data_IF_712718820355
#
_entry.id   IF_712718820355
#
_cell.length_a   1.000
_cell.length_b   1.000
_cell.length_c   1.000
_cell.angle_alpha   90.00
_cell.angle_beta   90.00
_cell.angle_gamma   90.00
#
_symmetry.space_group_name_H-M   'P 1'
#
loop_
_entity.id
_entity.type
_entity.pdbx_description
1 polymer ?
#
# COMPACT_ATOMS: atom_id res chain seq x y z
N UNK A 1 12.94 3.88 -6.67
CA UNK A 1 12.01 2.56 -5.79
C UNK A 1 10.86 2.66 -7.05
N UNK A 2 10.56 1.57 -7.62
CA UNK A 2 9.54 1.58 -8.52
C UNK A 2 8.08 1.36 -7.81
N UNK A 3 8.10 1.06 -6.38
CA UNK A 3 6.94 0.77 -5.70
C UNK A 3 6.51 1.94 -4.98
N UNK A 4 7.58 2.51 -4.98
CA UNK A 4 7.11 3.81 -4.18
C UNK A 4 6.34 5.41 -5.39
N UNK A 5 4.93 5.32 -4.36
CA UNK A 5 4.28 6.33 -5.93
C UNK A 5 4.92 8.00 -5.36
N UNK A 6 4.84 8.26 -3.72
CA UNK A 6 5.79 9.62 -3.67
C UNK A 6 5.88 9.95 -2.47
N UNK A 7 6.81 10.47 -1.71
CA UNK A 7 7.60 10.23 -0.23
C UNK A 7 7.76 12.20 0.07
N UNK A 8 6.00 12.90 0.36
CA UNK A 8 6.14 13.87 0.87
C UNK A 8 6.86 14.17 2.62
N UNK A 9 7.36 15.47 2.25
CA UNK A 9 7.71 15.77 3.61
C UNK A 9 7.18 16.43 4.28
N UNK A 10 7.10 15.86 5.59
CA UNK A 10 6.81 17.19 6.99
C UNK A 10 7.05 18.07 7.80
N UNK A 11 6.91 18.84 8.37
CA UNK A 11 7.95 19.60 9.66
C UNK A 11 9.12 19.79 9.07
N UNK A 12 9.17 20.05 7.80
CA UNK A 12 10.45 20.25 6.60
C UNK A 12 10.60 22.18 6.88
N UNK A 13 11.26 22.83 7.11
CA UNK A 13 11.65 23.99 6.67
C UNK A 13 12.20 24.21 5.21
N UNK A 14 11.56 25.29 4.48
CA UNK A 14 12.00 25.74 2.87
C UNK A 14 13.36 26.55 3.09
N UNK A 15 14.15 26.17 2.24
CA UNK A 15 15.68 27.32 2.33
C UNK A 15 14.99 28.57 1.46
N UNK A 16 15.35 29.66 2.02
CA UNK A 16 14.94 30.89 1.14
C UNK A 16 16.35 31.91 1.23
N UNK A 17 16.07 32.98 0.58
CA UNK A 17 16.83 34.22 0.40
C UNK A 17 16.11 35.51 1.35
N UNK A 18 16.83 35.71 2.33
CA UNK A 18 16.12 36.79 3.23
C UNK A 18 17.01 37.98 2.55
N UNK A 19 16.17 39.01 2.09
CA UNK A 19 16.90 39.72 1.44
C UNK A 19 16.28 41.28 2.40
N UNK A 20 17.61 42.09 3.27
CA UNK A 20 16.62 43.30 4.38
C UNK A 20 17.38 44.45 3.49
N UNK A 21 16.77 45.16 3.04
CA UNK A 21 16.73 46.13 2.24
C UNK A 21 17.11 47.69 3.18
N UNK A 22 18.49 48.20 3.37
CA UNK A 22 19.25 49.38 3.73
C UNK A 22 18.18 50.46 3.37
N UNK A 23 17.36 51.46 3.64
CA UNK A 23 16.75 52.61 3.14
C UNK A 23 17.56 53.90 2.93
N UNK A 24 18.78 53.12 4.03
CA UNK A 24 19.76 54.78 3.22
C UNK A 24 20.67 54.49 2.26
N UNK A 25 20.38 53.46 2.12
CA UNK A 25 21.64 53.37 0.93
C UNK A 25 20.91 53.44 -0.10
N UNK A 26 19.55 52.79 -0.08
CA UNK A 26 18.54 52.65 -1.19
C UNK A 26 18.71 54.50 -1.56
N UNK A 27 18.59 55.75 -0.70
CA UNK A 27 18.61 56.99 -1.15
C UNK A 27 19.75 57.60 -1.63
N UNK A 28 20.82 56.63 -0.57
CA UNK A 28 22.51 57.15 -1.06
C UNK A 28 22.26 57.18 -2.79
N UNK A 29 21.96 55.53 -3.79
CA UNK A 29 21.90 55.52 -4.67
C UNK A 29 21.14 55.85 -6.22
N UNK A 30 20.30 56.66 -5.19
CA UNK A 30 18.77 57.26 -5.53
C UNK A 30 17.81 55.88 -6.63
N UNK A 31 17.77 54.98 -5.75
CA UNK A 31 17.15 53.92 -6.00
C UNK A 31 16.00 53.96 -5.28
N UNK A 32 14.74 53.54 -6.02
CA UNK A 32 13.29 53.01 -5.50
C UNK A 32 13.02 52.16 -5.07
N UNK A 33 12.15 51.40 -4.21
CA UNK A 33 11.91 49.96 -3.75
C UNK A 33 11.23 49.53 -4.63
N UNK A 34 10.39 50.52 -5.55
CA UNK A 34 9.74 49.59 -6.55
C UNK A 34 10.72 49.57 -7.90
N UNK A 35 11.61 50.00 -7.93
CA UNK A 35 12.52 49.37 -8.94
C UNK A 35 13.20 48.11 -8.45
N UNK A 36 13.96 48.37 -7.13
CA UNK A 36 14.40 47.07 -6.83
C UNK A 36 13.47 45.71 -6.89
N UNK A 37 12.12 46.28 -6.51
CA UNK A 37 11.06 44.75 -6.62
C UNK A 37 10.75 44.16 -7.56
N UNK A 38 11.09 45.35 -8.84
CA UNK A 38 10.80 44.75 -10.51
C UNK A 38 12.06 44.02 -10.80
N UNK A 39 13.10 44.75 -10.50
CA UNK A 39 14.28 44.14 -10.90
C UNK A 39 14.03 42.22 -10.28
N UNK A 40 14.10 42.33 -9.13
CA UNK A 40 13.84 41.07 -8.69
C UNK A 40 13.16 39.64 -9.16
N UNK A 41 11.64 41.03 -8.92
CA UNK A 41 10.25 39.63 -10.06
C UNK A 41 10.63 39.43 -11.39
N UNK A 42 11.47 40.63 -12.28
CA UNK A 42 11.56 40.17 -13.97
C UNK A 42 13.01 39.00 -13.93
N UNK A 43 13.74 39.22 -12.66
CA UNK A 43 15.32 38.22 -12.67
C UNK A 43 14.86 36.94 -11.63
N UNK A 44 13.71 37.03 -11.84
CA UNK A 44 13.44 34.98 -10.61
C UNK A 44 11.98 34.65 -11.15
N UNK A 45 12.11 34.25 -12.54
CA UNK A 45 11.14 34.35 -13.25
C UNK A 45 11.37 32.91 -14.12
N UNK A 46 10.82 31.82 -14.21
CA UNK A 46 11.24 31.22 -15.07
C UNK A 46 10.45 31.03 -16.45
N UNK A 47 10.92 31.45 -17.70
CA UNK A 47 10.03 32.10 -18.93
C UNK A 47 10.00 30.63 -19.35
N UNK A 48 8.84 29.69 -19.80
CA UNK A 48 8.52 28.57 -21.08
C UNK A 48 8.48 29.69 -22.06
N UNK A 49 9.86 29.56 -23.33
CA UNK A 49 9.39 29.78 -24.26
C UNK A 49 9.11 29.50 -25.05
N UNK A 50 8.77 27.70 -25.20
CA UNK A 50 7.88 27.30 -25.87
C UNK A 50 8.66 25.72 -26.23
N UNK A 51 7.86 25.17 -27.29
CA UNK A 51 8.64 23.61 -27.91
C UNK A 51 9.32 23.75 -29.18
N UNK A 52 10.41 23.53 -29.33
CA UNK A 52 10.64 23.15 -30.95
C UNK A 52 10.33 21.91 -31.25
N UNK A 53 9.58 21.67 -31.75
CA UNK A 53 9.71 20.57 -32.79
C UNK A 53 10.74 20.02 -33.82
N UNK A 54 11.01 19.19 -34.00
CA UNK A 54 11.94 18.68 -35.31
C UNK A 54 11.66 17.25 -35.37
N UNK A 55 12.44 16.86 -36.78
CA UNK A 55 12.18 14.79 -37.06
C UNK A 55 12.74 14.44 -36.07
N UNK A 56 13.52 14.98 -34.98
CA UNK A 56 14.18 14.12 -33.99
C UNK A 56 13.56 13.80 -32.34
N UNK A 57 12.12 15.15 -32.11
CA UNK A 57 11.61 14.69 -31.11
C UNK A 57 11.22 16.49 -31.02
N UNK A 58 10.14 16.89 -29.93
CA UNK A 58 9.88 18.09 -29.55
C UNK A 58 10.96 18.49 -28.19
N UNK A 59 11.39 19.33 -27.94
CA UNK A 59 12.66 20.04 -26.84
C UNK A 59 11.60 20.97 -26.66
N UNK A 60 11.52 21.39 -24.79
CA UNK A 60 11.25 22.19 -24.37
C UNK A 60 12.21 23.66 -24.44
N UNK A 61 11.72 24.70 -25.06
CA UNK A 61 13.29 25.58 -24.91
C UNK A 61 12.65 26.65 -23.10
N UNK A 62 13.26 26.17 -22.35
CA UNK A 62 13.73 27.42 -21.23
C UNK A 62 14.29 28.14 -21.25
N UNK A 63 14.35 29.46 -21.05
CA UNK A 63 15.00 30.67 -20.61
C UNK A 63 15.03 30.88 -18.77
N UNK A 64 16.32 30.08 -18.93
CA UNK A 64 16.60 30.35 -16.78
C UNK A 64 16.96 31.92 -16.62
N UNK A 65 15.58 32.35 -15.88
CA UNK A 65 16.02 33.29 -15.07
C UNK A 65 15.81 32.75 -13.33
N UNK A 66 16.07 31.95 -12.85
CA UNK A 66 15.93 31.88 -11.70
C UNK A 66 17.26 31.78 -10.97
N UNK A 67 17.22 32.32 -9.84
CA UNK A 67 18.41 32.42 -9.15
C UNK A 67 18.87 30.86 -9.02
N UNK A 68 19.88 30.50 -9.12
CA UNK A 68 21.06 29.17 -8.85
C UNK A 68 21.33 29.04 -7.41
N UNK A 69 22.52 30.04 -7.58
CA UNK A 69 23.35 30.64 -6.74
C UNK A 69 22.89 31.49 -5.56
N UNK A 70 23.24 31.67 -4.51
CA UNK A 70 23.34 33.11 -3.57
C UNK A 70 24.19 34.11 -4.05
N UNK A 71 25.32 34.01 -4.89
CA UNK A 71 25.90 34.78 -5.75
C UNK A 71 25.07 35.71 -6.72
N UNK A 72 24.32 34.65 -7.63
CA UNK A 72 23.80 36.01 -8.38
C UNK A 72 22.49 36.58 -7.75
N UNK A 73 22.18 36.06 -6.83
CA UNK A 73 21.39 37.42 -5.52
C UNK A 73 22.29 38.58 -5.52
N UNK A 74 23.35 38.43 -5.43
CA UNK A 74 24.72 39.21 -4.68
C UNK A 74 24.66 40.68 -5.96
N UNK A 75 25.30 39.53 -6.92
CA UNK A 75 26.05 40.40 -8.06
C UNK A 75 24.41 41.04 -8.95
N UNK A 76 22.87 40.26 -8.52
CA UNK A 76 21.83 41.29 -9.29
C UNK A 76 22.18 42.91 -9.63
N UNK A 77 22.32 42.93 -11.04
CA UNK A 77 22.28 44.49 -11.57
C UNK A 77 20.62 45.48 -11.19
N UNK A 78 20.80 46.01 -10.46
CA UNK A 78 19.61 46.70 -10.25
C UNK A 78 19.25 48.54 -10.79
N UNK A 79 20.67 48.99 -11.08
CA UNK A 79 20.96 50.12 -11.46
C UNK A 79 22.06 50.51 -12.13
N UNK A 80 22.16 51.45 -12.96
CA UNK A 80 23.40 51.66 -13.77
C UNK A 80 23.31 53.22 -13.53
N UNK A 81 24.41 54.00 -12.98
CA UNK A 81 25.18 55.26 -12.60
C UNK A 81 25.81 55.31 -13.44
N UNK A 82 25.90 55.93 -14.59
CA UNK A 82 27.53 56.24 -15.33
C UNK A 82 27.94 55.03 -15.83
N UNK A 83 29.21 54.72 -15.26
CA UNK A 83 29.77 53.55 -15.55
C UNK A 83 30.51 52.64 -14.41
N UNK A 84 29.34 53.22 -13.27
CA UNK A 84 29.48 51.77 -12.06
C UNK A 84 27.56 51.53 -12.28
N UNK A 85 28.07 50.15 -11.95
CA UNK A 85 26.61 49.46 -12.50
C UNK A 85 26.66 49.36 -10.08
N UNK A 86 25.17 49.25 -9.71
CA UNK A 86 24.64 49.04 -8.53
C UNK A 86 23.69 47.65 -8.03
N UNK A 87 24.56 46.93 -7.77
CA UNK A 87 24.16 45.67 -7.47
C UNK A 87 23.02 45.58 -6.48
N UNK A 88 22.25 44.41 -6.28
CA UNK A 88 21.66 43.98 -5.20
C UNK A 88 22.34 43.54 -3.72
N UNK A 89 23.70 43.55 -3.93
CA UNK A 89 24.80 43.06 -2.24
C UNK A 89 24.80 45.33 -2.11
N UNK A 90 24.79 45.96 -2.93
CA UNK A 90 25.41 47.02 -2.35
C UNK A 90 24.28 48.03 -1.61
N UNK A 91 23.15 47.59 -2.48
CA UNK A 91 21.62 48.08 -1.52
C UNK A 91 21.28 47.48 -0.35
N UNK A 92 21.35 46.07 -0.21
CA UNK A 92 20.78 44.90 1.23
C UNK A 92 21.86 43.96 1.78
N UNK A 93 21.47 43.44 3.05
CA UNK A 93 21.56 42.56 3.34
C UNK A 93 21.38 41.27 2.68
N UNK A 94 22.10 40.47 2.36
CA UNK A 94 21.57 38.82 1.69
C UNK A 94 21.75 38.22 2.93
N UNK A 95 20.79 37.33 3.57
CA UNK A 95 20.79 36.23 4.00
C UNK A 95 20.20 34.93 3.61
N UNK A 96 21.10 33.70 4.07
CA UNK A 96 20.49 32.55 3.44
C UNK A 96 19.87 31.70 4.76
N UNK A 97 18.42 32.02 4.98
CA UNK A 97 17.61 31.41 6.06
C UNK A 97 16.94 30.20 5.60
N UNK A 98 15.53 30.10 6.43
CA UNK A 98 14.44 29.35 5.86
C UNK A 98 13.15 30.10 6.08
N UNK A 99 12.26 29.64 5.79
CA UNK A 99 11.11 29.84 5.61
C UNK A 99 10.72 30.03 7.08
N UNK A 100 9.46 30.91 7.39
CA UNK A 100 9.03 31.22 8.91
C UNK A 100 8.16 29.47 8.98
N UNK A 101 8.41 28.88 10.31
CA UNK A 101 7.06 28.24 10.57
C UNK A 101 6.21 28.19 9.91
N UNK A 102 5.29 27.53 9.18
CA UNK A 102 4.16 26.77 8.90
C UNK A 102 3.04 26.24 9.95
N UNK A 103 3.94 25.29 10.37
CA UNK A 103 3.58 23.96 11.00
C UNK A 103 4.89 23.24 11.78
N UNK A 104 4.49 22.41 12.85
CA UNK A 104 5.16 21.88 13.55
C UNK A 104 4.88 20.48 13.35
N UNK A 105 5.65 19.41 12.86
CA UNK A 105 6.02 18.26 13.24
C UNK A 105 6.31 17.79 14.60
N UNK A 106 6.13 16.83 15.33
CA UNK A 106 6.99 16.10 16.82
C UNK A 106 6.17 15.06 16.79
N UNK A 107 7.51 14.07 17.01
CA UNK A 107 7.06 12.50 17.65
C UNK A 107 7.67 12.19 19.09
N UNK A 108 6.73 11.64 19.84
CA UNK A 108 6.81 11.59 21.68
C UNK A 108 7.64 13.41 21.92
N UNK A 109 7.09 14.58 21.54
CA UNK A 109 7.39 15.56 22.23
C UNK A 109 8.46 16.60 21.31
N UNK A 110 9.61 15.77 20.84
CA UNK A 110 10.56 16.03 20.14
C UNK A 110 10.16 16.40 18.75
N UNK A 111 10.90 17.39 18.43
CA UNK A 111 10.89 18.41 16.54
C UNK A 111 11.26 17.21 16.32
N UNK A 112 10.56 16.84 15.31
CA UNK A 112 10.75 15.76 13.66
C UNK A 112 10.75 16.13 12.67
N UNK A 113 11.02 15.49 11.42
CA UNK A 113 10.79 15.60 10.10
C UNK A 113 10.45 14.37 9.62
N UNK A 114 9.15 14.17 9.34
CA UNK A 114 8.34 13.13 8.99
C UNK A 114 8.39 12.98 7.25
N UNK A 115 9.27 12.09 6.65
CA UNK A 115 8.75 11.39 5.27
C UNK A 115 7.91 10.34 5.06
N UNK A 116 6.67 10.52 4.07
CA UNK A 116 5.35 9.85 4.52
C UNK A 116 5.78 9.19 3.19
N UNK A 117 6.04 7.38 2.77
CA UNK A 117 6.21 6.72 1.80
C UNK A 117 5.01 6.36 1.94
N UNK A 118 4.33 7.17 0.09
CA UNK A 118 2.99 6.16 -0.39
C UNK A 118 3.11 5.16 -1.16
N UNK A 119 2.50 3.89 -1.15
CA UNK A 119 2.93 2.47 -2.06
C UNK A 119 2.15 3.18 -3.21
N UNK A 120 2.58 2.61 -4.54
CA UNK A 120 2.05 2.16 -5.39
C UNK A 120 0.89 1.38 -5.93
N UNK A 121 -0.19 1.22 -6.30
CA UNK A 121 -0.90 0.01 -6.53
C UNK A 121 0.03 -0.80 -7.21
N UNK A 122 -0.34 -2.20 -6.94
CA UNK A 122 0.71 -3.30 -7.53
C UNK A 122 1.07 -3.84 -6.94
N UNK A 123 1.93 -2.92 -6.20
CA UNK A 123 3.43 -3.56 -5.38
C UNK A 123 2.71 -4.45 -4.05
N UNK A 124 3.55 -5.17 -3.62
CA UNK A 124 3.88 -5.73 -1.93
C UNK A 124 3.53 -4.81 -0.69
N UNK A 125 3.70 -4.74 0.16
CA UNK A 125 3.72 -3.40 0.68
C UNK A 125 4.64 -3.72 1.89
N UNK A 126 4.80 -5.19 2.01
CA UNK A 126 5.74 -5.87 2.71
C UNK A 126 7.44 -5.65 2.56
N UNK A 127 7.22 -6.00 0.96
CA UNK A 127 8.59 -5.90 0.48
C UNK A 127 9.21 -4.33 0.54
N UNK A 128 8.31 -3.46 -0.39
CA UNK A 128 8.60 -2.03 -0.13
C UNK A 128 8.80 -1.68 1.15
N UNK A 129 8.16 -1.76 2.74
CA UNK A 129 8.54 -1.55 3.50
C UNK A 129 9.85 -1.90 4.37
N UNK A 130 10.34 -3.20 3.84
CA UNK A 130 11.26 -3.95 4.30
C UNK A 130 12.87 -3.07 3.14
N UNK A 131 12.66 -2.57 1.84
CA UNK A 131 13.73 -1.83 1.20
C UNK A 131 13.63 -0.43 1.29
N UNK A 132 12.55 0.41 2.01
CA UNK A 132 12.40 1.71 2.55
C UNK A 132 13.27 2.02 3.61
N UNK A 133 13.13 0.79 4.26
CA UNK A 133 14.15 0.65 5.79
C UNK A 133 15.38 0.16 5.49
N UNK A 134 15.87 -0.47 4.76
CA UNK A 134 17.16 -0.99 4.44
C UNK A 134 17.92 0.35 3.36
N UNK A 135 17.30 1.29 2.64
CA UNK A 135 17.72 2.57 2.12
C UNK A 135 18.43 3.34 3.38
N UNK A 136 16.92 3.69 4.00
CA UNK A 136 16.87 5.01 5.39
C UNK A 136 18.26 4.31 6.58
N UNK A 137 18.18 2.94 6.20
CA UNK A 137 19.57 2.22 7.79
C UNK A 137 20.82 2.66 6.73
N UNK A 138 20.96 2.72 5.84
CA UNK A 138 22.05 2.41 4.77
C UNK A 138 23.03 3.71 4.54
N UNK A 139 21.44 4.95 4.09
CA UNK A 139 21.53 6.53 4.43
C UNK A 139 22.28 6.99 5.67
N UNK A 140 21.58 6.62 6.08
CA UNK A 140 21.68 6.69 7.56
C UNK A 140 23.10 6.83 8.40
N UNK A 141 23.62 5.42 7.57
CA UNK A 141 25.07 5.37 8.70
C UNK A 141 26.00 6.13 7.32
N UNK A 142 26.01 6.31 6.44
CA UNK A 142 26.77 7.54 5.61
C UNK A 142 26.87 8.91 6.25
N UNK A 143 26.48 8.96 7.12
CA UNK A 143 26.27 10.37 7.46
C UNK A 143 27.44 10.59 8.60
N UNK A 144 28.01 11.89 8.71
CA UNK A 144 28.67 12.72 9.22
C UNK A 144 28.37 11.92 11.03
N UNK A 145 29.42 11.60 11.50
CA UNK A 145 29.17 11.22 12.85
C UNK A 145 28.62 11.95 13.89
N UNK A 146 28.47 13.28 14.08
CA UNK A 146 27.78 14.15 14.44
C UNK A 146 26.22 14.53 14.27
N UNK A 147 25.80 14.09 13.01
CA UNK A 147 24.52 14.33 12.55
C UNK A 147 24.20 13.29 13.21
N UNK A 148 25.05 11.55 12.96
CA UNK A 148 24.18 10.54 13.48
C UNK A 148 23.85 10.52 15.30
N UNK A 149 24.71 11.34 15.73
CA UNK A 149 24.23 11.12 17.49
C UNK A 149 22.92 12.06 17.50
N UNK A 150 22.77 12.93 16.46
CA UNK A 150 21.87 14.23 16.92
C UNK A 150 20.46 13.74 16.34
N UNK A 151 20.32 12.68 15.39
CA UNK A 151 19.41 12.85 14.74
C UNK A 151 19.06 11.45 14.98
N UNK A 152 17.79 10.83 15.35
CA UNK A 152 17.21 9.51 16.17
C UNK A 152 16.26 9.38 14.68
N UNK A 153 16.28 8.26 14.24
CA UNK A 153 16.28 7.59 12.98
C UNK A 153 14.91 7.19 13.35
N UNK A 154 13.60 7.21 13.08
CA UNK A 154 12.67 5.82 13.91
C UNK A 154 11.55 5.75 12.50
N UNK A 155 10.83 4.61 12.74
CA UNK A 155 9.83 4.28 11.98
C UNK A 155 8.16 4.22 12.27
N UNK A 156 7.37 4.89 11.98
CA UNK A 156 6.09 5.59 12.73
C UNK A 156 5.10 4.89 11.76
N UNK A 157 3.54 4.91 12.31
CA UNK A 157 2.56 4.01 11.19
C UNK A 157 3.22 2.93 10.31
N UNK A 158 4.02 2.42 10.76
CA UNK A 158 3.90 1.17 9.98
C UNK A 158 3.07 -0.04 9.75
N UNK A 159 2.51 0.65 8.47
CA UNK A 159 1.31 -0.52 8.05
C UNK A 159 2.00 -2.17 7.56
N UNK A 160 3.29 -2.53 7.30
CA UNK A 160 4.21 -3.52 6.77
C UNK A 160 3.79 -4.45 7.96
N UNK A 161 3.26 -4.01 9.13
CA UNK A 161 3.63 -5.02 10.76
C UNK A 161 2.36 -5.38 11.27
N UNK A 162 1.52 -4.28 10.74
CA UNK A 162 -0.02 -4.53 10.64
C UNK A 162 -0.60 -5.44 9.32
N UNK A 163 0.14 -5.43 8.40
CA UNK A 163 -0.57 -6.31 7.72
C UNK A 163 0.08 -8.00 7.77
N UNK A 164 1.99 -8.09 8.09
CA UNK A 164 2.14 -9.26 8.35
C UNK A 164 1.41 -10.11 9.65
N UNK A 165 0.99 -9.27 10.27
CA UNK A 165 0.27 -9.77 12.22
C UNK A 165 -1.10 -10.60 11.24
N UNK A 166 -1.72 -9.98 10.40
CA UNK A 166 -2.64 -9.92 10.01
C UNK A 166 -2.82 -11.55 8.80
N UNK A 167 -1.41 -11.56 8.30
CA UNK A 167 -1.70 -12.82 7.51
C UNK A 167 -1.01 -13.82 8.58
N UNK A 168 -0.13 -13.49 9.83
CA UNK A 168 -0.16 -14.51 10.70
C UNK A 168 -1.06 -14.96 11.45
N UNK A 169 -2.37 -14.11 11.87
CA UNK A 169 -3.60 -14.50 12.11
C UNK A 169 -4.58 -15.10 11.92
N UNK A 170 -4.53 -14.95 10.65
CA UNK A 170 -4.78 -16.09 9.25
C UNK A 170 -4.59 -17.30 9.19
N UNK A 171 -3.30 -17.43 9.11
CA UNK A 171 -2.63 -18.55 9.30
C UNK A 171 -2.83 -19.50 10.47
N UNK A 172 -2.51 -18.98 11.96
CA UNK A 172 -2.99 -19.15 12.92
C UNK A 172 -4.54 -19.77 12.76
N UNK A 173 -5.29 -19.18 12.72
CA UNK A 173 -6.92 -19.74 12.84
C UNK A 173 -7.27 -20.25 11.82
N UNK A 174 -6.41 -20.50 10.59
CA UNK A 174 -6.63 -21.86 9.19
C UNK A 174 -6.19 -22.57 10.17
N UNK A 175 -4.89 -23.06 10.79
CA UNK A 175 -4.55 -24.20 11.43
C UNK A 175 -5.30 -24.59 12.32
N UNK A 176 -5.70 -23.81 13.39
CA UNK A 176 -6.54 -24.43 14.31
C UNK A 176 -7.32 -24.56 14.20
N UNK A 177 -8.34 -24.06 13.37
CA UNK A 177 -10.00 -24.52 12.54
C UNK A 177 -9.27 -26.25 11.85
N UNK A 178 -8.61 -26.32 11.61
CA UNK A 178 -8.20 -27.80 10.58
C UNK A 178 -8.03 -28.40 12.11
N UNK A 179 -6.93 -28.31 13.06
CA UNK A 179 -6.87 -29.46 13.77
C UNK A 179 -8.14 -29.49 14.87
N UNK A 180 -9.30 -28.74 14.89
CA UNK A 180 -10.01 -28.43 15.83
C UNK A 180 -11.15 -30.02 15.04
N UNK A 181 -11.29 -29.49 13.13
CA UNK A 181 -11.99 -30.29 12.71
C UNK A 181 -11.45 -31.69 12.89
N UNK A 182 -10.47 -31.84 12.81
CA UNK A 182 -9.49 -33.10 12.91
C UNK A 182 -9.74 -34.07 13.51
N UNK A 183 -9.72 -33.18 15.16
CA UNK A 183 -10.36 -34.03 15.98
C UNK A 183 -11.69 -34.47 16.54
N UNK A 184 -12.53 -33.52 15.82
CA UNK A 184 -14.00 -33.94 16.16
C UNK A 184 -14.22 -35.36 14.94
N UNK A 185 -13.53 -34.82 13.99
CA UNK A 185 -13.83 -36.25 12.53
C UNK A 185 -13.51 -37.45 12.57
N UNK A 186 -12.10 -37.05 13.57
CA UNK A 186 -11.40 -38.37 14.09
C UNK A 186 -12.34 -39.12 15.22
N UNK A 187 -12.75 -38.34 16.08
CA UNK A 187 -13.97 -39.11 16.87
C UNK A 187 -14.63 -39.49 16.46
N UNK A 188 -15.86 -39.10 15.81
CA UNK A 188 -16.88 -39.52 14.90
C UNK A 188 -16.63 -40.52 13.67
N UNK A 189 -15.95 -39.90 13.30
CA UNK A 189 -15.52 -41.17 11.68
C UNK A 189 -14.25 -41.96 11.44
N UNK A 190 -13.23 -41.71 12.70
CA UNK A 190 -12.20 -42.35 12.44
C UNK A 190 -10.97 -41.52 11.63
N UNK A 191 -9.84 -42.63 11.40
CA UNK A 191 -8.40 -41.81 11.07
C UNK A 191 -8.58 -41.35 9.36
N UNK A 192 -9.33 -42.14 8.82
CA UNK A 192 -9.29 -42.37 7.01
C UNK A 192 -10.26 -41.07 7.34
N UNK A 193 -11.43 -40.73 7.53
CA UNK A 193 -11.91 -39.54 7.29
C UNK A 193 -11.55 -38.00 7.93
N UNK A 194 -11.08 -37.72 8.96
CA UNK A 194 -10.52 -37.12 9.77
C UNK A 194 -9.20 -36.55 8.40
N UNK A 195 -8.11 -37.46 8.04
CA UNK A 195 -7.15 -37.60 7.26
C UNK A 195 -7.46 -36.20 5.94
N UNK A 196 -8.67 -37.15 5.16
CA UNK A 196 -9.19 -36.32 3.77
C UNK A 196 -9.96 -35.03 4.53
N UNK A 197 -10.32 -35.09 5.26
CA UNK A 197 -11.42 -33.72 5.41
C UNK A 197 -10.19 -32.67 5.81
N UNK A 198 -9.22 -32.94 6.55
CA UNK A 198 -8.23 -32.35 7.22
C UNK A 198 -7.17 -32.21 5.87
N UNK A 199 -6.96 -32.56 4.47
CA UNK A 199 -6.47 -32.14 3.32
C UNK A 199 -7.29 -31.30 2.20
N UNK A 200 -8.84 -31.41 2.49
CA UNK A 200 -9.79 -30.42 1.41
C UNK A 200 -9.84 -29.44 1.94
N UNK A 201 -9.26 -29.07 3.30
CA UNK A 201 -9.29 -27.89 3.46
C UNK A 201 -8.30 -26.59 2.95
N UNK A 202 -6.97 -27.02 3.27
CA UNK A 202 -5.53 -26.51 2.96
C UNK A 202 -6.00 -26.22 1.28
N UNK A 203 -6.09 -27.25 0.52
CA UNK A 203 -6.39 -27.24 -0.61
C UNK A 203 -7.41 -26.99 -1.53
N UNK A 204 -8.17 -26.56 -1.04
CA UNK A 204 -9.91 -25.79 -1.46
C UNK A 204 -9.30 -23.98 -1.00
N UNK A 205 -8.40 -23.87 -0.18
CA UNK A 205 -7.95 -22.40 -0.02
C UNK A 205 -6.71 -22.12 -0.61
N UNK A 206 -6.25 -22.82 -1.20
CA UNK A 206 -5.08 -22.72 -2.27
C UNK A 206 -5.35 -22.78 -3.72
N UNK A 207 -6.91 -23.48 -4.26
CA UNK A 207 -7.26 -23.09 -5.01
C UNK A 207 -7.95 -22.19 -4.71
N UNK A 208 -8.89 -21.40 -4.21
CA UNK A 208 -9.14 -20.20 -4.12
C UNK A 208 -8.07 -19.21 -4.09
N UNK A 209 -7.08 -19.18 -3.31
CA UNK A 209 -6.12 -17.54 -3.51
C UNK A 209 -5.63 -17.75 -4.86
N UNK A 210 -5.64 -18.91 -5.82
CA UNK A 210 -5.64 -18.40 -7.47
C UNK A 210 -6.93 -17.96 -7.93
N UNK A 211 -7.86 -18.49 -7.92
CA UNK A 211 -8.76 -17.89 -8.25
C UNK A 211 -9.23 -16.74 -7.81
N UNK A 212 -8.76 -15.69 -6.58
CA UNK A 212 -8.97 -14.72 -6.09
C UNK A 212 -7.72 -13.72 -7.16
N UNK A 213 -6.58 -14.38 -7.09
CA UNK A 213 -5.24 -13.87 -8.19
C UNK A 213 -6.06 -13.45 -9.65
N UNK A 214 -6.83 -14.44 -10.13
CA UNK A 214 -6.90 -14.68 -11.57
C UNK A 214 -8.13 -13.58 -11.78
N UNK A 215 -8.98 -13.44 -10.84
CA UNK A 215 -9.78 -11.98 -10.67
C UNK A 215 -9.37 -11.14 -10.47
N UNK A 216 -8.28 -10.93 -9.63
CA UNK A 216 -7.76 -9.46 -9.52
C UNK A 216 -7.97 -8.98 -8.16
N UNK A 217 -8.24 -9.78 -7.59
CA UNK A 217 -9.01 -9.45 -5.75
C UNK A 217 -8.01 -9.43 -5.33
N UNK A 218 -7.85 -8.39 -4.52
CA UNK A 218 -6.34 -8.20 -3.18
C UNK A 218 -7.04 -8.67 -1.83
N UNK A 219 -6.02 -9.37 -1.30
CA UNK A 219 -6.18 -9.61 -0.23
C UNK A 219 -5.98 -8.36 1.02
N UNK A 220 -7.53 -8.17 1.66
CA UNK A 220 -8.17 -7.56 2.10
C UNK A 220 -8.46 -8.88 3.61
N UNK A 221 -8.48 -6.93 4.74
CA UNK A 221 -9.44 -7.68 6.02
C UNK A 221 -10.84 -8.72 5.43
N UNK A 222 -11.27 -8.06 4.76
CA UNK A 222 -12.86 -8.53 4.43
C UNK A 222 -12.65 -10.05 3.52
N UNK A 223 -11.38 -9.96 2.66
CA UNK A 223 -11.21 -11.23 2.19
C UNK A 223 -10.76 -12.25 3.36
N UNK A 224 -9.83 -11.95 3.99
CA UNK A 224 -9.35 -12.58 5.53
C UNK A 224 -11.18 -13.25 6.40
N UNK A 225 -11.26 -12.36 6.81
CA UNK A 225 -12.80 -12.65 7.36
C UNK A 225 -13.31 -13.76 6.75
N UNK A 226 -13.54 -13.48 5.23
CA UNK A 226 -14.52 -14.36 4.35
C UNK A 226 -13.80 -15.72 4.51
N UNK A 227 -12.43 -15.84 4.17
CA UNK A 227 -11.82 -17.00 4.38
C UNK A 227 -12.27 -17.44 5.81
N UNK A 228 -11.93 -17.37 6.86
CA UNK A 228 -12.50 -17.71 8.01
C UNK A 228 -13.91 -18.52 8.57
N UNK A 229 -14.70 -17.46 8.16
CA UNK A 229 -15.93 -17.61 7.83
C UNK A 229 -16.22 -19.11 7.17
N UNK A 230 -15.62 -19.06 5.75
CA UNK A 230 -15.40 -20.29 4.85
C UNK A 230 -14.94 -21.82 5.47
N UNK A 231 -14.49 -21.42 6.33
CA UNK A 231 -13.57 -22.92 6.42
C UNK A 231 -14.45 -23.55 7.55
N UNK A 232 -15.33 -23.01 8.47
CA UNK A 232 -16.62 -23.59 9.12
C UNK A 232 -17.51 -24.30 7.54
N UNK A 233 -18.22 -23.37 7.08
CA UNK A 233 -19.01 -24.15 5.72
C UNK A 233 -18.57 -24.95 4.72
N UNK A 234 -16.94 -24.69 4.63
CA UNK A 234 -16.31 -26.27 4.12
C UNK A 234 -16.72 -27.53 4.51
N UNK A 235 -16.22 -27.46 5.74
CA UNK A 235 -16.25 -28.82 6.50
C UNK A 235 -17.56 -29.68 6.81
N UNK A 236 -18.45 -29.03 6.50
CA UNK A 236 -19.56 -29.86 6.87
C UNK A 236 -20.19 -29.95 5.56
N UNK A 237 -19.49 -29.97 4.29
CA UNK A 237 -20.14 -30.84 3.11
C UNK A 237 -18.89 -31.99 3.19
N UNK A 238 -17.95 -31.79 3.72
CA UNK A 238 -17.33 -32.71 3.41
C UNK A 238 -17.07 -33.53 4.77
N UNK A 239 -18.17 -33.20 5.98
CA UNK A 239 -18.53 -34.33 6.67
C UNK A 239 -19.48 -35.26 6.22
N UNK A 240 -20.70 -34.65 5.61
CA UNK A 240 -21.69 -35.09 5.37
C UNK A 240 -21.70 -36.52 3.64
N UNK A 241 -20.19 -36.40 3.19
CA UNK A 241 -19.59 -37.39 2.16
C UNK A 241 -19.22 -38.18 2.78
N UNK A 242 -18.03 -37.94 3.62
CA UNK A 242 -17.81 -39.26 4.48
C UNK A 242 -18.49 -39.98 5.49
N UNK A 243 -19.43 -39.53 5.96
CA UNK A 243 -20.12 -39.97 6.76
C UNK A 243 -21.24 -40.69 5.74
N UNK A 244 -21.63 -40.36 4.55
CA UNK A 244 -22.66 -41.06 4.04
C UNK A 244 -21.30 -42.36 3.49
N UNK A 245 -20.23 -42.10 2.74
CA UNK A 245 -18.99 -43.35 2.36
C UNK A 245 -19.05 -44.06 3.68
N UNK A 246 -18.61 -44.05 4.71
CA UNK A 246 -18.38 -45.08 5.70
C UNK A 246 -19.49 -45.69 5.94
N UNK A 247 -20.88 -44.89 5.99
CA UNK A 247 -21.87 -45.71 6.23
C UNK A 247 -22.19 -46.81 4.74
N UNK A 248 -21.84 -46.53 3.68
CA UNK A 248 -21.76 -47.59 2.42
C UNK A 248 -20.81 -48.58 2.62
N UNK A 249 -19.29 -48.30 3.21
CA UNK A 249 -18.56 -48.84 3.71
C UNK A 249 -18.73 -50.15 4.69
N UNK A 250 -19.72 -49.50 5.91
CA UNK A 250 -19.74 -50.58 6.63
C UNK A 250 -21.17 -51.90 5.97
N UNK A 251 -21.70 -50.99 5.09
CA UNK A 251 -23.16 -51.84 4.13
C UNK A 251 -22.34 -53.22 3.39
N UNK A 252 -20.67 -53.56 3.28
CA UNK A 252 -20.08 -53.74 2.26
C UNK A 252 -19.58 -53.09 1.03
N UNK A 253 -19.67 -52.36 0.58
CA UNK A 253 -19.67 -51.23 -0.28
C UNK A 253 -17.66 -51.29 -0.52
N UNK A 254 -16.96 -51.47 -1.69
CA UNK A 254 -15.71 -51.21 -1.64
C UNK A 254 -15.54 -49.77 -1.31
N UNK A 255 -14.26 -49.58 -0.68
CA UNK A 255 -13.93 -48.45 -0.22
C UNK A 255 -14.15 -46.74 -1.43
N UNK A 256 -13.37 -47.79 -2.75
CA UNK A 256 -13.27 -46.68 -3.83
C UNK A 256 -14.57 -45.87 -4.37
N UNK A 257 -15.67 -47.44 -4.60
CA UNK A 257 -17.44 -46.88 -5.03
C UNK A 257 -17.99 -46.31 -3.72
N UNK A 258 -18.00 -46.76 -2.67
CA UNK A 258 -18.85 -46.07 -1.75
C UNK A 258 -18.35 -44.27 -1.83
N UNK A 259 -16.93 -43.85 -1.66
CA UNK A 259 -16.59 -42.76 -1.92
C UNK A 259 -17.51 -41.99 -3.34
N UNK A 260 -17.11 -42.84 -4.51
CA UNK A 260 -17.79 -42.46 -5.50
C UNK A 260 -19.03 -42.09 -5.62
N UNK A 261 -19.98 -43.17 -5.24
CA UNK A 261 -21.43 -43.08 -4.58
C UNK A 261 -21.61 -41.65 -3.89
N UNK A 262 -21.15 -41.94 -2.35
CA UNK A 262 -21.18 -40.53 -1.60
C UNK A 262 -20.90 -39.17 -2.78
N UNK A 263 -20.37 -38.85 -3.18
CA UNK A 263 -19.80 -37.69 -4.14
C UNK A 263 -20.63 -37.51 -5.20
N UNK A 264 -21.30 -38.42 -5.45
CA UNK A 264 -22.61 -38.29 -6.91
C UNK A 264 -23.83 -38.08 -5.99
N UNK A 265 -24.60 -38.91 -5.20
CA UNK A 265 -25.62 -38.84 -4.62
C UNK A 265 -25.45 -37.35 -3.26
N UNK A 266 -24.71 -37.44 -2.57
CA UNK A 266 -24.43 -35.75 -1.55
C UNK A 266 -24.22 -34.50 -2.48
N UNK A 267 -24.05 -34.74 -3.19
CA UNK A 267 -23.80 -33.53 -4.09
C UNK A 267 -24.68 -32.55 -4.32
N UNK A 268 -26.16 -32.77 -4.07
CA UNK A 268 -27.25 -31.93 -4.73
C UNK A 268 -27.51 -31.75 -3.14
N UNK A 269 -27.39 -32.24 -2.31
CA UNK A 269 -28.00 -32.45 -0.76
C UNK A 269 -26.73 -30.59 -0.21
N UNK A 270 -25.21 -30.99 -0.39
CA UNK A 270 -24.08 -30.18 -0.27
C UNK A 270 -24.29 -28.94 -1.32
N UNK A 271 -24.49 -29.04 -2.16
CA UNK A 271 -24.55 -27.78 -2.79
C UNK A 271 -25.73 -26.99 -2.89
N UNK A 272 -26.96 -27.02 -2.88
CA UNK A 272 -28.01 -26.99 -2.22
C UNK A 272 -27.84 -25.78 -0.87
N UNK A 273 -27.59 -26.75 0.20
CA UNK A 273 -27.52 -26.37 1.49
C UNK A 273 -26.07 -25.37 1.47
N UNK A 274 -25.27 -25.25 0.75
CA UNK A 274 -24.29 -24.05 0.13
C UNK A 274 -24.42 -23.33 -0.41
N UNK A 275 -25.45 -23.23 -0.93
CA UNK A 275 -26.05 -22.39 -1.86
C UNK A 275 -27.26 -21.83 -0.99
N UNK A 276 -27.62 -21.60 -0.21
CA UNK A 276 -28.90 -21.47 0.74
C UNK A 276 -28.10 -20.36 1.61
N UNK A 277 -27.21 -21.09 2.31
CA UNK A 277 -25.88 -20.16 3.01
C UNK A 277 -25.29 -18.70 2.41
N UNK A 278 -25.25 -19.16 1.51
CA UNK A 278 -24.41 -17.79 0.28
C UNK A 278 -25.48 -17.17 0.18
N UNK A 279 -26.89 -17.22 0.14
CA UNK A 279 -27.91 -16.45 -0.54
C UNK A 279 -28.33 -15.44 0.73
N UNK A 280 -27.48 -15.94 2.02
CA UNK A 280 -27.86 -15.03 3.23
C UNK A 280 -27.00 -13.77 3.05
N UNK A 281 -25.38 -13.87 2.32
CA UNK A 281 -24.44 -12.69 1.98
C UNK A 281 -24.79 -12.29 0.56
N UNK A 282 -25.46 -12.86 -0.20
CA UNK A 282 -26.02 -12.30 -1.33
C UNK A 282 -26.17 -10.49 -1.92
N UNK A 283 -27.32 -9.81 -0.46
CA UNK A 283 -27.67 -9.12 -0.48
C UNK A 283 -26.36 -7.76 -0.65
N UNK A 284 -25.13 -7.90 0.10
CA UNK A 284 -24.30 -7.40 0.38
C UNK A 284 -23.67 -6.81 -1.22
N UNK A 285 -23.45 -7.83 -1.95
CA UNK A 285 -22.87 -7.55 -3.34
C UNK A 285 -24.01 -6.07 -4.05
N UNK A 286 -25.30 -6.13 -3.65
CA UNK A 286 -25.67 -4.89 -4.16
C UNK A 286 -26.28 -3.59 -3.54
N UNK A 287 -24.89 -3.72 -2.19
CA UNK A 287 -25.27 -2.20 -1.57
C UNK A 287 -24.57 -1.19 -1.85
N UNK A 288 -25.08 -0.35 -2.09
CA UNK A 288 -24.56 1.17 -2.67
C UNK A 288 -23.17 1.97 -2.03
N UNK A 289 -22.52 2.19 -2.73
CA UNK A 289 -21.56 2.96 -2.32
C UNK A 289 -20.51 2.39 -1.45
N UNK A 290 -19.73 3.39 -0.48
CA UNK A 290 -18.29 2.61 -0.11
C UNK A 290 -18.57 1.53 1.03
N UNK A 291 -19.75 1.39 1.62
CA UNK A 291 -20.39 -0.15 2.50
C UNK A 291 -20.26 -0.89 1.55
N UNK A 292 -20.85 -1.06 0.49
CA UNK A 292 -21.24 -2.02 -0.48
C UNK A 292 -19.80 -2.13 -1.50
N UNK A 293 -18.83 -1.41 -1.57
CA UNK A 293 -17.71 -2.03 -1.80
C UNK A 293 -16.41 -2.96 -1.06
N UNK A 294 -16.93 -2.44 -0.12
CA UNK A 294 -15.70 -3.01 1.17
C UNK A 294 -16.27 -4.66 1.79
N UNK A 295 -17.56 -4.72 1.74
CA UNK A 295 -18.76 -5.22 2.26
C UNK A 295 -18.55 -6.28 0.92
N UNK A 296 -18.82 -6.31 -0.23
CA UNK A 296 -19.03 -7.00 -1.06
C UNK A 296 -17.99 -8.39 -1.34
N UNK A 297 -16.59 -7.85 -0.79
CA UNK A 297 -15.37 -8.61 -1.11
C UNK A 297 -15.79 -10.15 -0.20
N UNK A 298 -16.61 -9.84 0.91
CA UNK A 298 -16.68 -11.22 1.72
C UNK A 298 -17.62 -12.47 1.09
N UNK A 299 -19.06 -11.59 0.34
CA UNK A 299 -20.03 -12.96 -0.29
C UNK A 299 -18.64 -13.40 -1.69
N UNK A 300 -18.11 -12.46 -2.05
CA UNK A 300 -17.18 -12.76 -3.57
C UNK A 300 -16.22 -13.93 -2.79
N UNK A 301 -15.81 -13.59 -1.80
CA UNK A 301 -14.70 -14.73 -1.34
C UNK A 301 -15.23 -15.88 -0.71
N UNK A 302 -16.60 -15.95 0.15
CA UNK A 302 -17.40 -17.21 0.05
C UNK A 302 -18.02 -18.20 -1.42
N UNK A 303 -17.61 -17.03 -2.15
CA UNK A 303 -18.80 -17.75 -3.50
C UNK A 303 -16.97 -18.20 -3.82
N UNK A 304 -16.17 -17.68 -4.29
CA UNK A 304 -14.87 -18.46 -4.82
C UNK A 304 -14.45 -19.87 -3.72
N UNK A 305 -14.55 -19.48 -2.49
CA UNK A 305 -14.17 -20.78 -1.67
C UNK A 305 -14.89 -21.48 -1.63
N UNK A 306 -16.39 -21.90 -2.05
CA UNK A 306 -17.40 -22.60 -1.90
C UNK A 306 -17.27 -23.25 -3.32
N UNK A 307 -17.14 -22.47 -4.97
CA UNK A 307 -16.81 -23.06 -5.82
C UNK A 307 -16.13 -23.99 -5.72
N UNK A 308 -14.73 -23.46 -5.29
CA UNK A 308 -13.59 -24.28 -5.48
C UNK A 308 -13.80 -25.27 -4.72
N UNK A 309 -14.08 -25.90 -3.90
CA UNK A 309 -14.76 -27.02 -2.95
C UNK A 309 -15.55 -27.55 -3.28
N UNK A 310 -16.58 -27.05 -4.14
CA UNK A 310 -17.15 -28.25 -4.62
C UNK A 310 -17.02 -28.62 -6.09
N UNK A 311 -16.10 -28.72 -6.84
CA UNK A 311 -15.23 -28.66 -8.21
C UNK A 311 -14.14 -29.77 -7.75
N UNK A 312 -13.67 -29.62 -6.61
CA UNK A 312 -12.56 -30.81 -6.33
C UNK A 312 -12.80 -32.03 -6.56
N UNK A 313 -14.38 -32.18 -5.86
CA UNK A 313 -14.51 -34.03 -5.72
C UNK A 313 -15.01 -34.57 -7.41
N UNK A 314 -15.44 -33.28 -8.26
CA UNK A 314 -16.13 -33.64 -9.54
C UNK A 314 -14.72 -33.83 -10.64
N UNK A 315 -13.89 -33.01 -10.59
CA UNK A 315 -13.07 -33.28 -11.55
C UNK A 315 -11.63 -34.95 -11.35
N UNK A 316 -12.30 -35.54 -10.79
CA UNK A 316 -11.50 -37.32 -10.61
C UNK A 316 -12.22 -37.85 -11.82
N UNK A 317 -12.99 -37.90 -12.61
CA UNK A 317 -13.66 -38.75 -13.60
C UNK A 317 -12.79 -37.51 -15.07
N UNK A 318 -11.12 -38.60 -14.98
CA UNK A 318 -10.52 -38.94 -16.33
C UNK A 318 -9.43 -39.83 -15.91
#
# INVERSE_FOLDING_TARGET
>A
MDAVLEAPISGNREEMVEVLIDPLRLEAYNVTANELITVVRNNNQLIAAGNISSEQGAFSVKIPSSFDEPSDVYDLPVKTNGDRIITLGDLAEIKLTFEDRAGTARFNGETTVAIQVVKRRGFNLIDMANEVKSIVKTESQGWPKDLQVAVKVGTSNDQSNQVASMVGQLEGSVLTAIALVMIVVLTSLGSRGAILVGFAIPTSFLLCFVLLGVMGVTISNMVMFGLILAVGMLVDGAIVVVEYADKRIAEGTGPMSAYVEAAKRMFWPVASSTATTLCAFLPMLFWPGVPGQFMGMLPVTLISVSYTHLTLPTNREV
#
